data_IF_509920899129
#
_entry.id   IF_509920899129
#
_cell.length_a   1.000
_cell.length_b   1.000
_cell.length_c   1.000
_cell.angle_alpha   90.00
_cell.angle_beta   90.00
_cell.angle_gamma   90.00
#
_symmetry.space_group_name_H-M   'P 1'
#
loop_
_entity.id
_entity.type
_entity.pdbx_description
1 polymer ?
#
# COMPACT_ATOMS: atom_id res chain seq x y z
N UNK A 1 31.79 13.89 21.44
CA UNK A 1 30.96 14.78 21.68
C UNK A 1 29.40 14.78 21.17
N UNK A 2 28.29 14.65 22.37
CA UNK A 2 27.03 14.20 22.19
C UNK A 2 26.25 15.58 21.72
N UNK A 3 26.09 16.02 20.47
CA UNK A 3 25.47 16.84 20.15
C UNK A 3 23.87 17.02 20.15
N UNK A 4 23.03 18.44 20.63
CA UNK A 4 22.41 18.95 21.46
C UNK A 4 21.20 18.66 19.99
N UNK A 5 19.72 18.38 20.21
CA UNK A 5 18.67 18.66 19.46
C UNK A 5 18.72 20.01 19.14
N UNK A 6 18.25 20.38 17.70
CA UNK A 6 18.28 21.53 17.73
C UNK A 6 17.29 21.59 16.18
N UNK A 7 17.29 22.87 15.98
CA UNK A 7 16.57 23.39 14.33
C UNK A 7 17.34 22.43 13.13
N UNK A 8 18.56 22.09 13.36
CA UNK A 8 18.87 22.21 11.95
C UNK A 8 19.13 20.19 11.57
N UNK A 9 18.92 19.70 13.03
CA UNK A 9 18.80 18.15 13.09
C UNK A 9 16.71 18.12 12.64
N UNK A 10 15.90 18.71 13.23
CA UNK A 10 14.85 18.44 13.00
C UNK A 10 14.29 19.04 11.39
N UNK A 11 14.86 20.13 10.63
CA UNK A 11 14.91 20.29 9.27
C UNK A 11 15.42 18.76 8.57
N UNK A 12 16.70 17.99 9.23
CA UNK A 12 17.19 16.78 8.34
C UNK A 12 15.84 15.56 8.13
N UNK A 13 14.98 15.85 9.16
CA UNK A 13 14.14 14.90 9.21
C UNK A 13 12.94 15.21 8.68
N UNK A 14 12.43 16.76 9.04
CA UNK A 14 11.54 16.95 7.68
C UNK A 14 11.40 16.99 6.11
N UNK A 15 13.25 16.97 6.27
CA UNK A 15 13.33 16.81 4.66
C UNK A 15 13.13 15.36 3.63
N UNK A 16 13.30 14.37 4.88
CA UNK A 16 12.92 12.85 4.78
C UNK A 16 11.82 12.49 4.46
N UNK A 17 10.58 13.44 4.47
CA UNK A 17 9.55 13.44 4.10
C UNK A 17 8.96 12.93 2.94
N UNK A 18 9.87 13.93 1.93
CA UNK A 18 9.78 13.57 0.37
C UNK A 18 9.82 12.23 -0.26
N UNK A 19 10.81 11.66 1.01
CA UNK A 19 11.48 10.14 0.60
C UNK A 19 10.56 9.31 0.86
N UNK A 20 9.95 9.40 2.17
CA UNK A 20 8.35 9.01 2.69
C UNK A 20 7.02 8.98 1.25
N UNK A 21 6.95 10.00 0.97
CA UNK A 21 5.77 10.40 0.01
C UNK A 21 6.15 9.72 -1.13
N UNK A 22 7.16 10.13 -1.51
CA UNK A 22 7.94 9.49 -3.00
C UNK A 22 7.56 8.07 -3.44
N UNK A 23 7.87 7.46 -2.04
CA UNK A 23 8.10 5.83 -1.97
C UNK A 23 6.60 5.17 -1.94
N UNK A 24 5.60 5.80 -1.18
CA UNK A 24 4.48 5.79 -0.76
C UNK A 24 4.04 5.61 -2.36
N UNK A 25 3.71 6.81 -3.00
CA UNK A 25 3.15 7.23 -4.15
C UNK A 25 3.40 5.86 -5.44
N UNK A 26 4.83 6.06 -5.35
CA UNK A 26 5.44 4.45 -6.20
C UNK A 26 4.52 3.43 -5.77
N UNK A 27 5.07 2.73 -4.78
CA UNK A 27 4.28 1.88 -4.52
C UNK A 27 2.76 1.63 -4.74
N UNK A 28 2.11 2.13 -4.16
CA UNK A 28 0.29 2.78 -4.29
C UNK A 28 0.19 2.73 -6.06
N UNK A 29 0.86 3.19 -6.79
CA UNK A 29 0.73 3.68 -8.19
C UNK A 29 0.67 1.90 -8.78
N UNK A 30 2.09 1.62 -8.32
CA UNK A 30 2.30 0.54 -8.92
C UNK A 30 1.41 -0.90 -8.35
N UNK A 31 1.36 -0.67 -7.31
CA UNK A 31 0.34 -1.89 -6.42
C UNK A 31 -1.21 -1.79 -6.95
N UNK A 32 -1.61 -0.41 -7.38
CA UNK A 32 -2.77 -0.07 -8.12
C UNK A 32 -2.71 -0.74 -8.96
N UNK A 33 -1.87 -0.45 -10.21
CA UNK A 33 -1.35 -1.22 -11.31
C UNK A 33 -1.63 -2.74 -11.56
N UNK A 34 -1.03 -3.43 -10.40
CA UNK A 34 -0.65 -4.87 -10.26
C UNK A 34 -2.29 -5.53 -9.57
N UNK A 35 -2.58 -4.79 -8.73
CA UNK A 35 -3.91 -5.24 -7.88
C UNK A 35 -4.91 -5.22 -8.94
N UNK A 36 -5.34 -3.80 -9.55
CA UNK A 36 -6.42 -4.21 -10.57
C UNK A 36 -6.32 -6.02 -11.65
N UNK A 37 -4.91 -5.84 -12.20
CA UNK A 37 -4.63 -7.21 -12.74
C UNK A 37 -4.71 -8.80 -11.35
N UNK A 38 -5.13 -8.48 -10.54
CA UNK A 38 -4.95 -9.83 -9.35
C UNK A 38 -6.24 -9.51 -8.86
N UNK A 39 -7.11 -8.48 -8.84
CA UNK A 39 -8.65 -8.00 -8.55
C UNK A 39 -9.05 -9.04 -9.93
N UNK A 40 -8.83 -8.48 -11.08
CA UNK A 40 -9.77 -9.04 -12.22
C UNK A 40 -9.24 -10.62 -12.75
N UNK A 41 -8.04 -11.26 -12.57
CA UNK A 41 -7.74 -12.41 -12.29
C UNK A 41 -8.19 -13.43 -11.34
N UNK A 42 -8.65 -13.22 -10.38
CA UNK A 42 -9.33 -13.52 -9.05
C UNK A 42 -11.11 -13.42 -9.30
N UNK A 43 -11.58 -12.93 -10.32
CA UNK A 43 -13.04 -12.57 -10.47
C UNK A 43 -12.73 -13.23 -12.36
N UNK A 44 -12.21 -13.83 -12.70
CA UNK A 44 -11.80 -14.15 -14.07
C UNK A 44 -13.09 -15.67 -13.62
N UNK A 45 -13.61 -16.12 -15.26
CA UNK A 45 -14.00 -17.40 -15.17
C UNK A 45 -12.88 -18.61 -14.91
N UNK A 46 -11.83 -18.30 -15.38
CA UNK A 46 -10.88 -19.33 -15.52
C UNK A 46 -10.29 -19.86 -14.17
N UNK A 47 -10.35 -21.03 -14.28
CA UNK A 47 -10.18 -21.62 -12.59
C UNK A 47 -8.45 -21.41 -12.41
N UNK A 48 -8.11 -21.54 -13.11
CA UNK A 48 -6.34 -21.77 -13.36
C UNK A 48 -6.30 -19.77 -12.44
N UNK A 49 -6.68 -18.63 -13.89
CA UNK A 49 -5.97 -17.61 -12.83
C UNK A 49 -6.65 -17.06 -11.58
N UNK A 50 -7.96 -17.84 -11.04
CA UNK A 50 -8.00 -17.34 -9.76
C UNK A 50 -7.70 -17.92 -8.78
N UNK A 51 -6.54 -19.63 -9.13
CA UNK A 51 -5.72 -20.03 -8.47
C UNK A 51 -4.73 -19.02 -8.16
N UNK A 52 -3.82 -19.31 -9.09
CA UNK A 52 -2.95 -18.49 -9.13
C UNK A 52 -2.79 -17.33 -8.20
N UNK A 53 -3.96 -16.35 -8.77
CA UNK A 53 -3.98 -14.82 -7.98
C UNK A 53 -3.96 -15.34 -6.93
N UNK A 54 -5.03 -16.28 -6.07
CA UNK A 54 -5.22 -16.55 -4.87
C UNK A 54 -3.60 -16.93 -4.41
N UNK A 55 -3.11 -17.49 -4.95
CA UNK A 55 -1.50 -18.20 -4.32
C UNK A 55 -0.72 -17.07 -4.15
N UNK A 56 -0.99 -15.78 -5.10
CA UNK A 56 0.17 -14.49 -4.85
C UNK A 56 -0.29 -13.54 -3.53
N UNK A 57 -1.78 -13.84 -3.34
CA UNK A 57 -2.66 -12.68 -2.33
C UNK A 57 -1.86 -13.77 -0.95
N UNK A 58 -2.20 -14.82 -0.93
CA UNK A 58 -1.64 -16.05 0.08
C UNK A 58 -0.19 -15.33 0.39
N UNK A 59 0.57 -15.76 -0.39
CA UNK A 59 2.03 -15.74 0.04
C UNK A 59 2.41 -14.29 0.35
N UNK A 60 2.21 -12.77 -0.26
CA UNK A 60 2.03 -11.38 0.06
C UNK A 60 1.21 -11.20 1.33
N UNK A 61 0.80 -11.73 1.71
CA UNK A 61 -0.44 -11.26 2.97
C UNK A 61 0.14 -12.68 4.03
N UNK A 62 0.75 -13.58 3.82
CA UNK A 62 0.69 -14.62 4.83
C UNK A 62 2.10 -14.73 5.31
N UNK A 63 3.08 -13.72 4.79
CA UNK A 63 4.37 -13.66 4.82
C UNK A 63 4.46 -12.18 5.42
N UNK A 64 5.22 -11.50 6.53
CA UNK A 64 5.12 -10.41 7.05
C UNK A 64 6.13 -9.77 5.78
N UNK A 65 6.31 -8.43 5.73
CA UNK A 65 6.87 -7.57 4.85
C UNK A 65 7.91 -7.08 4.95
N UNK A 66 8.71 -7.40 6.10
CA UNK A 66 10.11 -6.56 6.37
C UNK A 66 10.63 -8.30 5.98
N UNK A 67 10.19 -9.64 5.60
CA UNK A 67 10.73 -10.34 4.95
C UNK A 67 11.07 -10.54 3.52
N UNK A 68 9.85 -9.84 3.26
CA UNK A 68 9.68 -9.68 1.83
C UNK A 68 10.79 -8.22 1.24
N UNK A 69 11.15 -7.26 2.27
CA UNK A 69 11.60 -6.29 1.68
C UNK A 69 13.54 -6.90 2.02
N UNK A 70 13.60 -8.29 2.71
CA UNK A 70 14.99 -8.56 3.17
C UNK A 70 15.34 -9.24 1.63
N UNK A 71 14.00 -10.28 1.52
CA UNK A 71 14.21 -11.32 0.00
C UNK A 71 14.77 -10.42 -0.98
N UNK A 72 13.87 -9.41 -1.15
CA UNK A 72 14.34 -8.37 -2.55
C UNK A 72 15.62 -7.74 -2.32
N UNK A 73 16.16 -7.12 -0.92
CA UNK A 73 17.65 -6.49 -1.04
C UNK A 73 18.29 -7.56 -1.45
N UNK A 74 18.06 -8.27 -0.42
CA UNK A 74 19.81 -8.99 -0.23
C UNK A 74 19.77 -10.38 -1.18
N UNK A 75 18.34 -10.63 -1.76
CA UNK A 75 17.95 -11.62 -2.81
C UNK A 75 18.97 -11.04 -3.84
N UNK A 76 18.50 -10.11 -4.46
CA UNK A 76 19.31 -9.83 -5.92
C UNK A 76 20.36 -9.41 -5.45
N UNK A 77 20.86 -9.22 -4.02
CA UNK A 77 22.08 -9.18 -4.06
C UNK A 77 23.46 -10.10 -4.26
N UNK A 78 22.63 -11.37 -3.48
CA UNK A 78 23.09 -12.94 -3.69
C UNK A 78 22.65 -13.11 -5.04
N UNK A 79 22.08 -13.03 -5.69
CA UNK A 79 22.41 -13.08 -7.56
C UNK A 79 22.65 -12.45 -8.41
N UNK A 80 24.16 -11.41 -7.51
CA UNK A 80 24.84 -10.74 -8.28
C UNK A 80 24.31 -9.41 -8.58
N UNK A 81 23.02 -9.18 -8.23
CA UNK A 81 22.80 -7.75 -9.05
C UNK A 81 22.21 -6.60 -7.62
N UNK A 82 23.14 -5.90 -7.41
CA UNK A 82 23.46 -5.08 -7.00
C UNK A 82 22.40 -4.27 -7.13
N UNK A 83 21.27 -3.84 -5.75
CA UNK A 83 20.09 -3.31 -6.04
C UNK A 83 20.16 -1.76 -5.03
N UNK A 84 19.45 -0.48 -5.54
CA UNK A 84 19.39 0.59 -4.63
C UNK A 84 18.53 0.21 -3.36
N UNK A 85 18.30 0.94 -2.49
CA UNK A 85 17.54 0.35 -1.26
C UNK A 85 16.52 0.85 -1.69
N UNK A 86 16.54 2.23 -2.48
CA UNK A 86 15.21 2.44 -2.73
C UNK A 86 13.94 1.58 -3.75
N UNK A 87 15.03 1.23 -4.62
CA UNK A 87 14.61 0.60 -5.47
C UNK A 87 14.04 -0.95 -4.51
N UNK A 88 14.89 -1.49 -4.05
CA UNK A 88 14.38 -2.56 -3.42
C UNK A 88 13.11 -2.96 -2.57
N UNK A 89 12.74 -1.49 -1.91
CA UNK A 89 11.56 -0.85 -1.09
C UNK A 89 10.61 -0.32 -2.13
N UNK A 90 10.62 -0.39 -3.34
CA UNK A 90 9.56 0.28 -4.02
C UNK A 90 8.96 -0.96 -4.80
N UNK A 91 10.01 -1.92 -5.17
CA UNK A 91 9.28 -3.26 -5.96
C UNK A 91 8.80 -4.28 -4.77
N UNK A 92 9.19 -4.15 -3.33
CA UNK A 92 8.70 -5.23 -2.04
C UNK A 92 7.17 -4.37 -1.57
N UNK A 93 7.09 -3.31 -1.79
CA UNK A 93 6.05 -2.58 -1.04
C UNK A 93 5.29 -2.46 -2.86
N UNK A 94 5.73 -2.69 -3.68
CA UNK A 94 4.98 -2.41 -4.65
C UNK A 94 4.13 -4.26 -4.89
N UNK A 95 4.98 -4.97 -4.86
CA UNK A 95 4.21 -6.18 -5.03
C UNK A 95 3.16 -6.57 -3.74
N UNK A 96 3.52 -6.24 -2.68
CA UNK A 96 2.64 -5.95 -1.03
C UNK A 96 1.60 -5.69 -1.61
N UNK A 97 1.47 -4.20 -2.13
CA UNK A 97 0.50 -3.55 -1.97
C UNK A 97 -0.11 -4.17 -3.02
N UNK A 98 -0.10 -4.87 -4.05
CA UNK A 98 -0.71 -5.58 -5.76
C UNK A 98 -1.53 -6.33 -4.54
N UNK A 99 -0.81 -7.52 -4.16
CA UNK A 99 -2.01 -8.30 -3.07
C UNK A 99 -2.54 -8.00 -2.35
N UNK A 100 -2.39 -6.74 -1.67
CA UNK A 100 -3.67 -6.02 -0.31
C UNK A 100 -4.88 -5.28 -1.37
N UNK A 101 -4.29 -4.59 -2.41
CA UNK A 101 -5.05 -3.83 -3.01
C UNK A 101 -6.03 -4.19 -4.11
N UNK A 102 -5.14 -5.59 -4.67
CA UNK A 102 -5.97 -6.80 -5.53
C UNK A 102 -7.31 -7.62 -4.47
N UNK A 103 -6.90 -7.89 -3.53
CA UNK A 103 -7.77 -8.37 -2.30
C UNK A 103 -8.97 -7.55 -2.33
N UNK A 104 -8.52 -6.44 -1.48
CA UNK A 104 -9.86 -5.28 -1.45
C UNK A 104 -10.48 -4.82 -2.55
N UNK A 105 -10.15 -5.13 -3.76
CA UNK A 105 -10.87 -4.72 -5.06
C UNK A 105 -11.87 -6.13 -5.38
N UNK A 106 -11.24 -7.43 -5.14
CA UNK A 106 -11.85 -8.57 -5.55
C UNK A 106 -13.59 -8.80 -4.40
N UNK A 107 -12.97 -8.30 -2.98
CA UNK A 107 -14.27 -8.08 -2.15
C UNK A 107 -15.01 -6.75 -2.48
N UNK A 108 -14.83 -5.99 -3.03
CA UNK A 108 -15.84 -4.82 -3.46
C UNK A 108 -16.51 -5.39 -5.11
N UNK A 109 -15.72 -5.94 -5.79
CA UNK A 109 -16.77 -6.93 -6.72
C UNK A 109 -17.75 -7.64 -6.76
N UNK A 110 -17.08 -8.57 -5.58
CA UNK A 110 -18.30 -9.17 -5.28
C UNK A 110 -19.37 -8.61 -4.16
N UNK A 111 -18.83 -7.36 -3.27
CA UNK A 111 -20.03 -6.84 -2.97
C UNK A 111 -21.02 -6.25 -3.77
N UNK A 112 -21.04 -6.22 -5.24
CA UNK A 112 -22.04 -5.79 -5.81
C UNK A 112 -23.28 -6.99 -6.22
N UNK A 113 -24.59 -6.08 -5.63
CA UNK A 113 -25.84 -7.31 -5.70
C UNK A 113 -26.00 -8.20 -6.91
N UNK A 114 -26.18 -9.33 -6.31
CA UNK A 114 -26.41 -10.31 -7.35
C UNK A 114 -27.28 -9.99 -8.24
N UNK A 115 -28.75 -9.12 -8.08
CA UNK A 115 -29.33 -9.31 -9.31
C UNK A 115 -29.11 -8.09 -9.90
N UNK A 116 -27.84 -7.60 -9.40
CA UNK A 116 -26.90 -6.71 -10.95
C UNK A 116 -26.25 -7.56 -12.11
N UNK A 117 -25.76 -8.49 -11.32
CA UNK A 117 -24.99 -10.22 -12.16
C UNK A 117 -26.08 -10.13 -13.07
N UNK A 118 -27.70 -10.97 -12.39
CA UNK A 118 -28.10 -11.59 -13.27
C UNK A 118 -29.11 -10.71 -14.20
N UNK A 119 -29.57 -9.58 -13.98
CA UNK A 119 -29.58 -8.67 -14.85
C UNK A 119 -29.16 -7.96 -15.85
N UNK A 120 -27.76 -8.29 -16.20
CA UNK A 120 -26.87 -8.06 -17.06
C UNK A 120 -26.33 -9.36 -17.95
N UNK A 121 -26.58 -10.63 -17.21
CA UNK A 121 -26.81 -11.73 -18.02
C UNK A 121 -28.13 -11.92 -18.98
N UNK A 122 -28.98 -11.65 -17.94
CA UNK A 122 -30.57 -11.57 -18.95
C UNK A 122 -30.58 -10.49 -20.10
N UNK A 123 -29.67 -9.33 -20.42
CA UNK A 123 -29.48 -8.61 -21.65
C UNK A 123 -28.32 -9.56 -22.35
N UNK A 124 -27.97 -10.60 -22.48
CA UNK A 124 -26.99 -11.26 -23.19
C UNK A 124 -26.00 -10.30 -22.69
N UNK A 125 -25.28 -10.09 -21.99
CA UNK A 125 -24.08 -9.74 -21.87
C UNK A 125 -22.85 -10.42 -21.58
N UNK A 126 -21.11 -10.49 -22.57
CA UNK A 126 -20.37 -11.21 -22.18
C UNK A 126 -20.26 -11.00 -20.96
N UNK A 127 -18.94 -11.81 -20.51
CA UNK A 127 -18.69 -11.27 -19.13
C UNK A 127 -17.35 -10.03 -19.47
N UNK A 128 -17.04 -9.64 -20.03
CA UNK A 128 -16.29 -8.79 -19.81
C UNK A 128 -17.14 -7.42 -19.97
N UNK A 129 -17.66 -7.71 -21.02
CA UNK A 129 -18.93 -6.17 -20.76
C UNK A 129 -19.77 -5.96 -19.77
N UNK A 130 -20.24 -7.02 -18.88
CA UNK A 130 -20.50 -7.15 -17.48
C UNK A 130 -19.88 -6.43 -16.36
N UNK A 131 -18.63 -6.65 -16.75
CA UNK A 131 -17.65 -5.90 -15.47
C UNK A 131 -17.49 -4.59 -15.94
N UNK A 132 -17.09 -4.72 -17.22
CA UNK A 132 -16.70 -3.24 -17.46
C UNK A 132 -17.75 -2.50 -17.34
N UNK A 133 -18.91 -2.48 -17.82
CA UNK A 133 -20.02 -1.40 -17.91
C UNK A 133 -21.34 -1.48 -16.84
N UNK A 134 -21.18 -2.69 -15.95
CA UNK A 134 -22.03 -2.90 -14.52
C UNK A 134 -21.03 -3.18 -13.79
N UNK A 135 -20.38 -3.73 -13.16
CA UNK A 135 -19.97 -4.11 -12.29
C UNK A 135 -18.66 -3.18 -11.62
N UNK A 136 -17.81 -3.15 -12.32
CA UNK A 136 -16.28 -2.58 -12.15
C UNK A 136 -16.27 -1.03 -11.60
N UNK A 137 -17.91 -0.28 -12.57
CA UNK A 137 -18.17 1.38 -12.02
C UNK A 137 -18.75 1.47 -11.01
N UNK A 138 -20.02 0.20 -10.39
CA UNK A 138 -20.68 0.16 -8.98
C UNK A 138 -19.31 -0.41 -7.35
N UNK A 139 -18.52 -1.52 -8.24
CA UNK A 139 -17.54 -1.84 -6.98
C UNK A 139 -16.32 -0.64 -6.96
N UNK A 140 -16.42 0.06 -7.68
CA UNK A 140 -15.26 0.91 -8.27
C UNK A 140 -15.46 2.08 -6.83
N UNK A 141 -17.31 2.38 -6.62
CA UNK A 141 -17.27 3.45 -5.71
C UNK A 141 -17.09 2.88 -3.94
N UNK A 142 -17.70 1.93 -4.14
CA UNK A 142 -17.87 0.74 -3.01
C UNK A 142 -16.15 0.88 -2.17
N UNK A 143 -15.20 0.50 -3.47
CA UNK A 143 -13.92 0.04 -3.49
C UNK A 143 -13.09 1.44 -3.18
N UNK A 144 -13.13 2.66 -3.19
CA UNK A 144 -12.70 4.32 -2.60
C UNK A 144 -12.49 4.11 -1.30
N UNK A 145 -13.12 4.31 -0.27
CA UNK A 145 -12.53 4.24 1.19
C UNK A 145 -11.76 3.32 1.26
N UNK A 146 -11.90 1.92 1.41
CA UNK A 146 -11.05 0.91 1.69
C UNK A 146 -9.94 0.67 1.05
N UNK A 147 -9.65 1.44 -0.36
CA UNK A 147 -8.67 2.15 -0.95
C UNK A 147 -7.39 3.02 -0.33
N UNK A 148 -8.10 4.25 -0.06
CA UNK A 148 -7.59 5.13 0.99
C UNK A 148 -7.06 5.01 2.52
N UNK A 149 -8.12 4.06 2.79
CA UNK A 149 -7.58 2.91 4.23
C UNK A 149 -5.85 2.25 4.23
N UNK A 150 -6.20 1.99 2.93
CA UNK A 150 -4.86 1.09 3.02
C UNK A 150 -3.54 1.99 2.19
N UNK A 151 -3.90 3.14 1.72
CA UNK A 151 -2.51 4.30 1.65
C UNK A 151 -1.96 4.47 2.96
N UNK A 152 -3.26 4.71 3.65
CA UNK A 152 -2.59 5.08 5.07
C UNK A 152 -1.91 3.93 5.98
N UNK A 153 -1.98 3.11 5.32
CA UNK A 153 -0.99 1.54 5.93
C UNK A 153 -0.17 1.69 5.55
N UNK A 154 0.12 2.00 4.26
CA UNK A 154 1.00 1.57 3.04
C UNK A 154 2.08 3.09 3.30
N UNK A 155 1.80 4.06 3.76
CA UNK A 155 2.69 5.51 3.67
C UNK A 155 3.54 4.76 5.48
N UNK A 156 2.47 3.91 6.41
CA UNK A 156 3.10 3.85 7.31
C UNK A 156 4.09 2.39 7.44
N UNK A 157 3.82 1.63 6.62
CA UNK A 157 4.64 0.41 6.24
C UNK A 157 6.24 1.56 5.41
N UNK A 158 5.92 2.49 4.91
CA UNK A 158 7.36 2.86 4.17
C UNK A 158 8.12 2.89 5.32
N UNK A 159 8.40 2.73 6.19
CA UNK A 159 9.02 2.83 7.62
C UNK A 159 9.86 1.64 7.77
N UNK A 160 9.28 0.56 7.20
CA UNK A 160 10.48 -0.83 7.52
C UNK A 160 11.57 -0.26 6.96
N UNK A 161 11.21 0.18 5.50
CA UNK A 161 12.14 0.32 4.31
C UNK A 161 13.79 1.36 4.99
N UNK A 162 13.38 1.63 6.52
CA UNK A 162 15.00 2.28 7.11
C UNK A 162 15.68 1.18 7.39
N UNK A 163 15.31 -0.24 7.67
CA UNK A 163 15.83 -1.24 8.24
C UNK A 163 17.20 -1.35 7.45
N UNK A 164 16.57 -1.91 5.96
CA UNK A 164 17.29 -1.94 4.50
C UNK A 164 18.40 -0.66 4.23
N UNK A 165 18.48 0.20 4.90
CA UNK A 165 19.32 1.38 4.80
C UNK A 165 18.83 2.50 3.93
N UNK A 166 17.39 2.70 3.69
CA UNK A 166 16.94 3.76 2.54
C UNK A 166 16.23 4.87 4.12
N UNK A 167 16.89 6.50 3.58
CA UNK A 167 17.18 7.31 4.39
C UNK A 167 15.37 7.99 4.44
N UNK A 168 14.25 7.26 5.08
CA UNK A 168 12.90 7.86 4.78
C UNK A 168 13.22 8.61 6.33
N UNK A 169 11.83 9.08 6.82
CA UNK A 169 11.48 9.97 8.11
C UNK A 169 12.03 9.24 9.57
N UNK A 170 12.08 7.72 9.16
CA UNK A 170 12.21 6.79 10.77
C UNK A 170 13.63 7.01 10.60
N UNK A 171 14.17 6.42 9.24
CA UNK A 171 15.79 6.43 9.28
C UNK A 171 16.51 7.72 9.25
N UNK A 172 16.09 8.54 9.34
CA UNK A 172 16.38 9.87 9.43
C UNK A 172 16.41 10.43 10.85
N UNK A 173 15.27 10.06 11.67
CA UNK A 173 15.21 9.66 13.21
C UNK A 173 16.38 9.15 13.96
N UNK A 174 16.51 7.86 13.55
CA UNK A 174 17.46 6.93 14.06
C UNK A 174 18.62 7.51 13.91
N UNK A 175 18.91 8.42 12.34
CA UNK A 175 20.97 9.09 12.17
C UNK A 175 20.61 9.94 13.16
N UNK A 176 19.87 10.96 13.57
CA UNK A 176 19.83 12.16 14.54
C UNK A 176 19.74 11.58 16.00
N UNK A 177 19.37 10.45 16.45
CA UNK A 177 19.37 9.77 18.09
C UNK A 177 20.31 9.23 17.90
N UNK A 178 21.12 8.62 16.95
CA UNK A 178 22.40 8.02 17.51
C UNK A 178 23.72 8.87 17.43
N UNK A 179 23.69 10.00 17.46
CA UNK A 179 24.27 11.59 17.24
C UNK A 179 23.86 12.14 18.72
N UNK A 180 22.84 12.29 18.93
CA UNK A 180 21.86 13.05 19.52
C UNK A 180 22.10 12.31 21.25
N UNK A 181 21.46 11.06 21.41
CA UNK A 181 20.93 10.47 22.26
C UNK A 181 19.98 11.04 22.92
N UNK A 182 18.72 11.41 22.70
CA UNK A 182 17.15 12.00 22.61
C UNK A 182 16.28 11.56 22.00
N UNK A 183 16.11 10.03 22.35
CA UNK A 183 15.16 9.17 21.86
C UNK A 183 13.45 9.80 22.06
N UNK A 184 13.31 10.71 22.85
CA UNK A 184 11.88 10.95 23.38
C UNK A 184 11.82 12.46 22.11
N UNK A 185 12.82 13.14 22.03
CA UNK A 185 12.72 14.83 21.38
C UNK A 185 12.55 14.00 19.63
N UNK A 186 13.70 13.06 19.69
CA UNK A 186 14.26 12.65 17.96
C UNK A 186 12.39 11.82 17.09
N UNK A 187 12.26 11.31 18.31
CA UNK A 187 10.69 9.66 17.79
C UNK A 187 9.57 10.31 18.48
N UNK A 188 9.63 11.50 18.86
CA UNK A 188 8.51 12.23 19.45
C UNK A 188 7.76 12.87 18.28
N UNK A 189 9.03 13.65 17.37
CA UNK A 189 8.84 14.40 16.11
C UNK A 189 8.78 13.52 15.16
N UNK A 190 9.46 12.26 14.82
CA UNK A 190 9.16 11.62 13.53
C UNK A 190 7.89 11.06 13.69
N UNK A 191 6.81 10.66 15.31
CA UNK A 191 5.19 10.21 15.39
C UNK A 191 4.71 11.68 14.87
N UNK A 192 4.90 12.62 15.05
CA UNK A 192 3.92 13.87 14.76
C UNK A 192 4.06 14.18 13.20
N UNK A 193 5.43 13.85 12.37
CA UNK A 193 5.48 14.02 10.92
C UNK A 193 4.52 12.84 10.59
N UNK A 194 4.66 11.73 11.22
CA UNK A 194 3.70 10.73 10.83
C UNK A 194 2.18 10.84 11.00
N UNK A 195 2.10 11.37 11.98
CA UNK A 195 0.60 11.48 12.44
C UNK A 195 -0.29 12.71 11.70
N UNK A 196 0.85 13.56 11.14
CA UNK A 196 0.38 14.79 10.35
C UNK A 196 0.16 14.38 8.86
N UNK A 197 0.88 13.08 7.91
CA UNK A 197 0.55 12.46 7.35
C UNK A 197 -0.67 11.90 7.16
N UNK A 198 -0.49 11.07 8.29
CA UNK A 198 -1.81 9.59 8.10
C UNK A 198 -3.00 10.61 8.68
N UNK A 199 -3.16 11.42 9.33
CA UNK A 199 -4.52 12.12 9.96
C UNK A 199 -5.71 12.24 9.09
N UNK A 200 -4.92 13.24 8.02
CA UNK A 200 -5.71 13.57 7.04
C UNK A 200 -6.33 12.68 5.86
N UNK A 201 -5.35 11.67 5.80
CA UNK A 201 -5.83 10.58 4.74
C UNK A 201 -7.08 9.75 5.70
N UNK A 202 -6.75 9.50 7.11
CA UNK A 202 -7.47 8.82 7.45
C UNK A 202 -8.90 9.33 7.67
N UNK A 203 -8.88 10.30 7.74
CA UNK A 203 -10.15 10.98 8.00
C UNK A 203 -11.05 11.45 6.69
N UNK A 204 -10.00 11.31 5.51
CA UNK A 204 -10.85 11.58 4.28
C UNK A 204 -11.37 9.75 4.01
N UNK A 205 -11.01 8.64 4.64
CA UNK A 205 -11.45 7.55 4.28
C UNK A 205 -12.36 7.13 4.90
N UNK A 206 -12.73 7.91 6.42
CA UNK A 206 -14.10 7.65 6.83
C UNK A 206 -14.84 8.22 6.56
N UNK A 207 -14.70 9.60 5.75
CA UNK A 207 -15.58 10.65 5.27
C UNK A 207 -16.40 9.81 4.09
N UNK A 208 -15.46 9.04 3.33
CA UNK A 208 -15.75 8.20 1.47
C UNK A 208 -16.29 7.32 2.63
N UNK A 209 -16.41 6.23 3.31
CA UNK A 209 -16.84 5.55 3.66
C UNK A 209 -18.28 5.63 4.18
N UNK A 210 -18.76 7.01 4.89
CA UNK A 210 -19.99 7.20 5.03
C UNK A 210 -20.71 7.72 3.54
N UNK A 211 -20.34 8.09 2.87
CA UNK A 211 -20.41 8.96 1.59
C UNK A 211 -20.87 7.40 1.31
N UNK A 212 -19.92 6.36 0.44
CA UNK A 212 -20.32 5.25 -0.25
C UNK A 212 -20.41 4.15 0.01
N UNK A 213 -20.23 3.83 1.30
CA UNK A 213 -19.96 2.55 2.15
C UNK A 213 -22.04 1.77 2.42
N UNK A 214 -22.82 3.22 2.62
CA UNK A 214 -24.35 2.65 2.47
C UNK A 214 -25.07 1.76 0.83
N UNK A 215 -24.09 0.49 -0.09
CA UNK A 215 -24.74 0.12 -0.59
C UNK A 215 -25.48 -1.10 0.12
N UNK A 216 -25.56 -1.41 1.67
CA UNK A 216 -25.55 -2.60 2.15
C UNK A 216 -26.87 -2.29 2.90
N UNK A 217 -28.10 -2.30 2.63
CA UNK A 217 -29.20 -2.55 3.52
C UNK A 217 -30.84 -2.75 2.68
#
# INVERSE_FOLDING_TARGET
MIRQFGPAEALFIIEAVRWTVLLSVVAFIGGGIGGLGVALARTAPSAWLRDIAAGYIQLFQGTPLLMQLFLVFFGCTVLGAGIDPLAAAAIALTLNAAAFLGEIWRGCIQAVPVGQWEAATALGMRHLSRMRYVIVPQAGKVGIAPTVGFLVQLVKSTSLASIIGFVEITRAGQIINNVTFRPFEVFGLVAVIYFMLCWPLSHLSQRLERRYGTVSR
#
